data_IF_798698043898
#
_entry.id   IF_798698043898
#
_cell.length_a   1.000
_cell.length_b   1.000
_cell.length_c   1.000
_cell.angle_alpha   90.00
_cell.angle_beta   90.00
_cell.angle_gamma   90.00
#
_symmetry.space_group_name_H-M   'P 1'
#
loop_
_entity.id
_entity.type
_entity.pdbx_description
1 polymer ?
#
# COMPACT_ATOMS: atom_id res chain seq x y z
N UNK A 1 10.94 1.33 -5.19
CA UNK A 1 9.93 0.85 -5.85
C UNK A 1 9.80 -0.53 -6.26
N UNK A 2 8.80 -1.18 -5.90
CA UNK A 2 8.88 -3.03 -6.19
C UNK A 2 8.09 -2.82 -7.57
N UNK A 3 8.42 -3.33 -8.82
CA UNK A 3 8.10 -3.71 -9.86
C UNK A 3 7.67 -4.96 -10.01
N UNK A 4 6.95 -5.20 -11.46
CA UNK A 4 5.88 -6.27 -11.51
C UNK A 4 7.50 -7.23 -12.15
N UNK A 5 8.66 -6.91 -12.83
CA UNK A 5 9.55 -7.63 -13.57
C UNK A 5 10.14 -8.00 -12.52
N UNK A 6 11.02 -7.57 -11.39
CA UNK A 6 11.97 -7.74 -10.06
C UNK A 6 10.76 -9.34 -9.52
N UNK A 7 9.64 -9.01 -9.41
CA UNK A 7 8.91 -9.98 -8.79
C UNK A 7 8.79 -11.14 -9.57
N UNK A 8 8.31 -11.16 -10.84
CA UNK A 8 8.19 -12.17 -11.75
C UNK A 8 9.89 -12.84 -11.87
N UNK A 9 11.07 -12.07 -12.27
CA UNK A 9 12.19 -12.56 -12.03
C UNK A 9 12.84 -13.70 -10.69
N UNK A 10 12.73 -12.70 -9.42
CA UNK A 10 12.77 -13.32 -8.06
C UNK A 10 12.11 -14.75 -7.99
N UNK A 11 10.51 -14.61 -8.70
CA UNK A 11 9.87 -16.07 -8.74
C UNK A 11 10.16 -17.45 -9.83
N UNK A 12 10.74 -16.83 -10.62
CA UNK A 12 11.27 -17.89 -11.78
C UNK A 12 9.84 -17.97 -12.84
N UNK A 13 8.94 -16.54 -13.18
CA UNK A 13 7.77 -16.59 -13.50
C UNK A 13 7.95 -15.41 -14.60
N UNK A 14 7.51 -16.00 -16.20
CA UNK A 14 6.94 -14.48 -16.87
C UNK A 14 6.44 -13.18 -16.43
N UNK A 15 6.78 -12.13 -16.85
CA UNK A 15 5.73 -10.96 -15.99
C UNK A 15 4.11 -11.15 -16.97
N UNK A 16 4.06 -11.85 -18.17
CA UNK A 16 2.95 -11.75 -18.35
C UNK A 16 2.15 -12.91 -17.64
N UNK A 17 2.68 -13.94 -17.41
CA UNK A 17 2.45 -15.02 -16.32
C UNK A 17 1.67 -15.08 -15.16
N UNK A 18 2.60 -14.29 -14.79
CA UNK A 18 2.41 -12.99 -13.09
C UNK A 18 1.41 -12.33 -12.86
N UNK A 19 1.74 -11.39 -14.30
CA UNK A 19 0.59 -10.40 -14.23
C UNK A 19 -1.17 -10.85 -14.43
N UNK A 20 -1.14 -11.97 -15.24
CA UNK A 20 -1.88 -12.79 -15.60
C UNK A 20 -2.82 -13.72 -14.36
N UNK A 21 -2.29 -14.11 -13.66
CA UNK A 21 -2.39 -14.72 -12.53
C UNK A 21 -3.28 -13.45 -11.24
N UNK A 22 -1.99 -12.21 -11.13
CA UNK A 22 -2.40 -11.59 -10.38
C UNK A 22 -4.05 -11.12 -10.81
N UNK A 23 -4.45 -10.88 -11.56
CA UNK A 23 -5.50 -10.48 -12.35
C UNK A 23 -6.14 -11.16 -12.36
N UNK A 24 -6.43 -12.53 -12.49
CA UNK A 24 -7.49 -13.84 -12.44
C UNK A 24 -7.81 -13.66 -11.06
N UNK A 25 -6.45 -13.78 -10.05
CA UNK A 25 -6.94 -14.12 -8.44
C UNK A 25 -7.72 -12.85 -8.23
N UNK A 26 -7.19 -11.64 -8.18
CA UNK A 26 -7.29 -10.71 -6.93
C UNK A 26 -8.66 -9.55 -8.28
N UNK A 27 -8.92 -9.76 -9.00
CA UNK A 27 -9.41 -8.06 -10.26
C UNK A 27 -8.62 -7.36 -10.19
N UNK A 28 -7.09 -6.59 -10.08
CA UNK A 28 -6.34 -6.02 -9.94
C UNK A 28 -5.33 -6.53 -10.72
N UNK A 29 -4.76 -5.08 -11.13
CA UNK A 29 -3.29 -5.06 -11.54
C UNK A 29 -2.49 -5.22 -10.69
N UNK A 30 -1.09 -5.22 -10.52
CA UNK A 30 -0.21 -5.02 -10.08
C UNK A 30 0.13 -4.39 -9.04
N UNK A 31 -0.02 -2.79 -9.50
CA UNK A 31 0.44 -2.02 -8.49
C UNK A 31 -0.89 -1.55 -7.94
N UNK A 32 -1.93 -1.81 -8.13
CA UNK A 32 -3.57 -1.96 -7.29
C UNK A 32 -3.21 -3.21 -6.06
N UNK A 33 -2.89 -4.21 -6.43
CA UNK A 33 -2.44 -5.32 -5.67
C UNK A 33 -1.69 -5.14 -4.90
N UNK A 34 -0.39 -4.70 -4.89
CA UNK A 34 0.65 -4.71 -4.28
C UNK A 34 0.50 -2.79 -3.21
N UNK A 35 -0.35 -2.12 -3.79
CA UNK A 35 -0.98 -0.95 -2.83
C UNK A 35 -1.74 -1.23 -1.89
N UNK A 36 -2.63 -2.34 -2.02
CA UNK A 36 -3.42 -2.72 -1.36
C UNK A 36 -2.88 -3.68 -0.05
N UNK A 37 -1.82 -4.30 -0.01
CA UNK A 37 -0.43 -4.60 0.82
C UNK A 37 -0.15 -3.79 1.82
N UNK A 38 0.16 -2.47 1.26
CA UNK A 38 0.83 -1.21 1.28
C UNK A 38 -0.28 -0.78 2.76
N UNK A 39 -1.33 -0.29 1.75
CA UNK A 39 -1.97 0.96 2.37
C UNK A 39 -2.47 -0.10 3.85
N UNK A 40 -2.95 -1.41 3.58
CA UNK A 40 -3.64 -2.27 4.83
C UNK A 40 -2.06 -2.21 5.86
N UNK A 41 -0.93 -2.21 5.45
CA UNK A 41 -0.07 -2.56 6.46
C UNK A 41 0.26 -1.16 6.94
N UNK A 42 0.04 0.33 6.23
CA UNK A 42 -0.20 1.64 7.04
C UNK A 42 -0.81 1.85 7.56
N UNK A 43 -2.40 0.82 7.50
CA UNK A 43 -3.29 1.35 8.45
C UNK A 43 -3.19 0.36 9.54
N UNK A 44 -2.16 -0.15 9.82
CA UNK A 44 -2.04 -1.34 11.47
C UNK A 44 -0.76 -0.25 11.82
N UNK A 45 0.30 0.10 11.28
CA UNK A 45 1.15 0.94 11.92
C UNK A 45 0.19 2.12 11.99
N UNK A 46 -0.36 3.29 11.42
CA UNK A 46 -1.20 4.13 11.90
C UNK A 46 -1.71 3.68 13.46
N UNK A 47 -2.31 2.36 13.67
CA UNK A 47 -2.60 2.58 15.30
C UNK A 47 -1.57 2.12 15.81
N UNK A 48 -0.71 1.21 15.51
CA UNK A 48 0.06 0.54 16.76
C UNK A 48 1.34 1.46 16.60
N UNK A 49 1.75 2.41 16.14
CA UNK A 49 2.63 3.45 16.48
C UNK A 49 1.88 5.09 16.29
N UNK A 50 1.08 5.30 17.34
CA UNK A 50 0.92 6.31 17.49
C UNK A 50 1.34 8.09 17.40
N UNK A 51 2.62 8.02 18.36
CA UNK A 51 3.82 8.69 17.75
C UNK A 51 4.77 9.04 16.61
N UNK A 52 4.69 7.54 15.50
CA UNK A 52 5.44 8.00 14.49
C UNK A 52 4.46 8.98 13.73
N UNK A 53 5.36 9.59 12.57
CA UNK A 53 5.02 10.44 11.56
C UNK A 53 4.21 9.70 10.76
N UNK A 54 3.15 10.29 10.18
CA UNK A 54 2.95 9.74 8.77
C UNK A 54 4.10 9.70 7.84
N UNK A 55 4.77 10.45 7.43
CA UNK A 55 5.81 10.74 6.90
C UNK A 55 6.96 9.31 6.84
N UNK A 56 7.11 8.49 7.87
CA UNK A 56 7.98 7.24 8.41
C UNK A 56 7.21 6.34 8.06
N UNK A 57 5.88 6.13 7.91
CA UNK A 57 5.20 5.26 7.41
C UNK A 57 4.90 5.33 6.22
N UNK A 58 4.78 5.85 5.65
CA UNK A 58 4.34 5.78 4.20
C UNK A 58 5.63 5.33 3.47
N UNK A 59 6.86 6.23 3.79
CA UNK A 59 8.23 5.53 3.28
C UNK A 59 8.62 4.17 3.91
N UNK A 60 8.50 3.78 4.93
CA UNK A 60 8.65 2.40 5.52
C UNK A 60 7.38 1.56 4.75
N UNK A 61 6.05 1.44 4.57
CA UNK A 61 5.55 0.59 3.47
C UNK A 61 5.66 1.08 1.85
N UNK A 62 6.60 1.93 1.87
CA UNK A 62 7.11 1.55 0.13
C UNK A 62 6.79 2.91 -0.77
N UNK A 63 5.79 3.95 -0.17
CA UNK A 63 5.89 4.88 -0.91
C UNK A 63 7.04 6.00 -0.79
N UNK A 64 7.24 6.45 -2.60
CA UNK A 64 8.66 7.35 -2.36
C UNK A 64 7.67 9.19 -2.05
N UNK A 65 6.27 9.30 -2.10
CA UNK A 65 6.34 10.79 -1.60
C UNK A 65 4.90 10.88 -1.08
N UNK A 66 4.38 11.52 -0.39
CA UNK A 66 3.39 12.22 0.15
C UNK A 66 1.57 12.06 -0.14
N UNK A 67 1.85 12.81 -1.87
CA UNK A 67 0.57 12.67 -2.60
C UNK A 67 0.29 11.52 -2.90
N UNK A 68 1.27 11.00 -3.38
CA UNK A 68 0.85 9.29 -4.32
C UNK A 68 0.28 8.13 -2.87
N UNK A 69 0.79 8.88 -1.55
CA UNK A 69 0.47 7.98 -0.45
C UNK A 69 -1.03 8.54 0.06
N UNK A 70 -1.03 9.74 0.15
CA UNK A 70 -2.63 10.15 0.88
C UNK A 70 -3.67 9.86 -0.03
N UNK A 71 -3.38 10.19 -1.90
CA UNK A 71 -4.63 10.25 -2.49
C UNK A 71 -4.85 8.49 -2.35
N UNK A 72 -3.86 7.20 -2.33
CA UNK A 72 -3.86 6.00 -2.19
C UNK A 72 -4.66 5.86 -1.07
N UNK A 73 -4.51 6.09 -0.12
CA UNK A 73 -5.09 5.97 1.25
C UNK A 73 -6.24 6.15 1.24
N UNK A 74 -6.88 7.63 0.78
CA UNK A 74 -8.07 8.33 0.69
C UNK A 74 -9.08 7.31 -0.30
N UNK A 75 -8.38 6.91 -1.40
CA UNK A 75 -9.21 5.99 -2.41
C UNK A 75 -9.74 4.75 -1.82
N UNK A 76 -8.91 4.31 -0.72
CA UNK A 76 -9.24 2.84 -0.54
C UNK A 76 -9.92 3.12 0.75
N UNK A 77 -9.73 3.86 2.24
CA UNK A 77 -10.58 3.97 2.86
C UNK A 77 -11.30 5.02 3.07
N UNK A 78 -11.45 5.68 2.28
CA UNK A 78 -12.42 7.23 2.16
C UNK A 78 -12.21 8.03 2.97
N UNK A 79 -10.85 7.93 3.82
CA UNK A 79 -10.43 9.03 4.65
C UNK A 79 -9.14 9.59 4.62
N UNK A 80 -8.53 10.86 4.88
CA UNK A 80 -6.83 10.84 4.63
C UNK A 80 -6.43 9.81 6.18
N UNK A 81 -4.78 9.48 6.19
CA UNK A 81 -4.41 8.73 7.00
C UNK A 81 -3.99 9.26 8.08
N UNK A 82 -4.43 11.15 8.28
CA UNK A 82 -4.95 11.66 9.37
C UNK A 82 -5.69 11.71 10.19
N UNK A 83 -7.04 11.73 9.17
CA UNK A 83 -8.33 11.58 9.76
C UNK A 83 -8.59 10.26 10.53
N UNK A 84 -7.75 9.52 9.75
CA UNK A 84 -7.99 7.83 10.37
C UNK A 84 -7.36 8.00 11.32
N UNK A 85 -6.21 8.48 11.70
CA UNK A 85 -5.31 8.23 13.07
C UNK A 85 -5.85 9.11 14.13
N UNK A 86 -6.52 10.07 13.99
CA UNK A 86 -7.31 11.21 14.77
C UNK A 86 -8.44 10.12 15.44
N UNK A 87 -9.31 9.39 14.45
CA UNK A 87 -10.46 8.56 14.51
C UNK A 87 -10.03 7.83 15.94
N UNK A 88 -8.53 6.83 15.77
CA UNK A 88 -8.35 5.88 16.72
C UNK A 88 -7.99 6.69 18.09
N UNK A 89 -7.11 7.25 17.94
CA UNK A 89 -7.15 8.12 19.48
C UNK A 89 -8.31 8.75 20.30
N UNK A 90 -9.23 9.29 18.92
CA UNK A 90 -10.46 10.03 20.06
C UNK A 90 -11.62 8.52 20.49
N UNK A 91 -11.23 7.69 20.40
CA UNK A 91 -11.67 6.14 21.08
C UNK A 91 -11.12 5.71 22.29
#
# INVERSE_FOLDING_TARGET
ELRLVNLADALGFSTHLLSKVINKKSGKNFNQFVNDYRLNEAKRLLIDNPDYSIKSIYFDVGFNNKATFYNAFKKEFRCTPSEFRDSMISS
#
